data_IF_125470629585
#
_entry.id   IF_125470629585
#
_cell.length_a   1.000
_cell.length_b   1.000
_cell.length_c   1.000
_cell.angle_alpha   90.00
_cell.angle_beta   90.00
_cell.angle_gamma   90.00
#
_symmetry.space_group_name_H-M   'P 1'
#
loop_
_entity.id
_entity.type
_entity.pdbx_description
1 polymer ?
#
# COMPACT_ATOMS: atom_id res chain seq x y z
N UNK A 1 14.57 -10.37 6.28
CA UNK A 1 12.96 -9.18 6.04
C UNK A 1 13.24 -7.90 5.21
N UNK A 2 13.56 -6.74 5.98
CA UNK A 2 13.84 -6.10 5.96
C UNK A 2 14.49 -5.22 4.72
N UNK A 3 15.69 -6.01 4.04
CA UNK A 3 15.92 -5.94 2.76
C UNK A 3 15.03 -5.96 1.66
N UNK A 4 14.30 -7.31 1.49
CA UNK A 4 13.72 -7.56 0.50
C UNK A 4 12.11 -6.69 0.28
N UNK A 5 11.73 -5.94 1.80
CA UNK A 5 10.44 -5.09 2.19
C UNK A 5 11.38 -3.76 1.21
N UNK A 6 12.53 -3.33 1.41
CA UNK A 6 13.05 -2.55 0.69
C UNK A 6 13.53 -2.31 -0.99
N UNK A 7 13.26 -3.48 -0.95
CA UNK A 7 13.86 -3.91 -2.95
C UNK A 7 12.30 -3.94 -3.40
N UNK A 8 11.05 -4.54 -3.05
CA UNK A 8 10.11 -4.25 -3.10
C UNK A 8 9.45 -2.92 -3.45
N UNK A 9 9.61 -2.00 -2.34
CA UNK A 9 9.57 -0.57 -1.86
C UNK A 9 10.42 0.30 -3.31
N UNK A 10 11.57 -0.03 -3.38
CA UNK A 10 12.36 0.44 -4.40
C UNK A 10 11.97 0.15 -6.23
N UNK A 11 11.49 -1.11 -5.64
CA UNK A 11 11.07 -1.62 -7.70
C UNK A 11 9.42 -0.83 -7.77
N UNK A 12 8.67 -0.72 -6.97
CA UNK A 12 7.11 -0.11 -7.06
C UNK A 12 7.29 1.38 -7.62
N UNK A 13 8.38 2.26 -7.02
CA UNK A 13 9.52 3.55 -6.62
C UNK A 13 10.13 3.72 -8.20
N UNK A 14 10.69 3.06 -8.81
CA UNK A 14 11.08 2.86 -10.30
C UNK A 14 9.58 2.83 -11.51
N UNK A 15 8.49 2.16 -10.66
CA UNK A 15 7.41 1.62 -11.93
C UNK A 15 7.06 2.93 -12.11
N UNK A 16 6.13 3.60 -10.58
CA UNK A 16 6.00 5.09 -10.56
C UNK A 16 6.78 6.07 -10.09
N UNK A 17 6.82 7.10 -11.28
CA UNK A 17 8.14 8.18 -11.01
C UNK A 17 7.67 8.98 -9.63
N UNK A 18 6.11 9.14 -9.52
CA UNK A 18 5.62 10.35 -8.44
C UNK A 18 5.50 9.82 -7.42
N UNK A 19 6.13 8.20 -6.94
CA UNK A 19 5.90 7.44 -5.71
C UNK A 19 6.25 7.97 -4.94
N UNK A 20 7.66 8.92 -4.88
CA UNK A 20 8.11 9.19 -3.30
C UNK A 20 7.38 10.59 -3.52
N UNK A 21 7.07 11.64 -4.16
CA UNK A 21 6.94 12.41 -3.86
C UNK A 21 5.17 12.64 -3.46
N UNK A 22 4.39 11.37 -3.62
CA UNK A 22 3.21 10.86 -3.20
C UNK A 22 3.02 10.76 -1.81
N UNK A 23 4.13 9.80 -1.45
CA UNK A 23 4.63 9.31 -0.50
C UNK A 23 4.67 10.37 1.07
N UNK A 24 5.27 11.44 0.32
CA UNK A 24 5.63 12.55 1.31
C UNK A 24 5.06 13.40 1.66
N UNK A 25 4.27 13.38 0.46
CA UNK A 25 3.06 14.79 0.94
C UNK A 25 1.76 13.72 1.39
N UNK A 26 1.45 12.75 1.70
CA UNK A 26 0.75 11.40 2.42
C UNK A 26 1.62 11.80 3.80
N UNK A 27 2.55 11.23 4.11
CA UNK A 27 3.53 11.20 5.33
C UNK A 27 3.52 12.45 6.15
N UNK A 28 3.79 13.60 5.39
CA UNK A 28 3.85 14.74 6.33
C UNK A 28 2.22 15.05 6.55
N UNK A 29 1.24 14.97 5.72
CA UNK A 29 -0.30 15.23 6.05
C UNK A 29 -0.65 14.56 7.39
N UNK A 30 -0.20 13.32 7.37
CA UNK A 30 -0.21 12.45 8.73
C UNK A 30 0.38 12.41 9.58
N UNK A 31 1.77 13.19 9.40
CA UNK A 31 2.42 13.10 10.32
C UNK A 31 1.95 14.48 11.26
N UNK A 32 1.72 15.64 10.12
CA UNK A 32 1.07 17.14 10.85
C UNK A 32 -0.23 16.28 11.69
N UNK A 33 -0.96 15.89 11.80
CA UNK A 33 -1.94 15.17 12.54
C UNK A 33 -1.63 14.48 13.89
N UNK A 34 -0.64 14.16 13.83
CA UNK A 34 0.21 13.27 14.87
C UNK A 34 -0.29 11.86 15.14
N UNK A 35 -0.18 11.22 13.31
CA UNK A 35 -0.64 9.96 13.48
C UNK A 35 0.49 8.99 12.59
N UNK A 36 1.83 9.39 12.50
CA UNK A 36 2.93 8.52 12.83
C UNK A 36 4.23 8.50 13.04
N UNK A 37 4.42 7.42 14.09
CA UNK A 37 5.13 7.00 14.98
C UNK A 37 4.88 6.12 16.09
N UNK A 38 5.71 4.69 15.22
CA UNK A 38 5.25 3.61 15.83
C UNK A 38 5.26 3.43 17.61
N UNK A 39 6.49 4.12 17.87
CA UNK A 39 6.89 4.48 19.49
C UNK A 39 5.88 4.96 20.01
N UNK A 40 5.12 5.68 19.61
CA UNK A 40 3.50 6.53 19.90
C UNK A 40 2.53 5.17 19.40
N UNK A 41 2.93 4.46 19.34
CA UNK A 41 1.36 3.27 19.16
C UNK A 41 0.57 3.91 17.62
N UNK A 42 1.16 4.57 16.77
CA UNK A 42 0.68 5.33 15.38
C UNK A 42 0.99 4.20 14.11
N UNK A 43 0.75 5.16 12.74
CA UNK A 43 1.24 4.34 11.59
C UNK A 43 3.01 4.27 11.31
N UNK A 44 3.33 2.92 11.37
CA UNK A 44 4.41 3.26 10.39
C UNK A 44 4.83 4.02 9.46
N UNK A 45 6.33 4.88 8.59
CA UNK A 45 6.46 4.70 7.91
C UNK A 45 6.28 3.76 6.61
N UNK A 46 6.57 2.09 7.24
CA UNK A 46 6.64 1.52 5.76
C UNK A 46 4.84 0.77 5.61
N UNK A 47 3.74 1.02 7.25
CA UNK A 47 2.37 0.77 6.76
C UNK A 47 2.24 1.71 6.02
N UNK A 48 2.43 3.20 5.89
CA UNK A 48 2.26 4.10 4.87
C UNK A 48 2.26 3.87 3.03
N UNK A 49 3.78 3.45 3.05
CA UNK A 49 4.24 3.15 2.01
C UNK A 49 2.94 1.78 1.43
N UNK A 50 2.57 0.72 2.67
CA UNK A 50 2.18 -0.51 1.75
C UNK A 50 0.54 0.61 1.39
N UNK A 51 0.11 1.20 2.23
CA UNK A 51 -1.01 1.79 1.42
C UNK A 51 -1.26 2.44 0.61
N UNK A 52 -0.37 3.15 0.24
CA UNK A 52 -0.01 3.89 -1.31
C UNK A 52 0.35 3.06 -2.27
N UNK A 53 0.80 1.74 -2.08
CA UNK A 53 0.83 0.74 -2.96
C UNK A 53 -0.72 0.14 -3.23
N UNK A 54 -1.39 -0.09 -2.33
CA UNK A 54 -2.50 -0.66 -2.12
C UNK A 54 -3.21 0.22 -3.23
N UNK A 55 -3.14 1.70 -2.93
CA UNK A 55 -4.28 2.35 -3.49
C UNK A 55 -4.34 2.60 -5.02
N UNK A 56 -2.96 2.61 -5.28
CA UNK A 56 -2.29 2.63 -6.60
C UNK A 56 -2.43 1.28 -7.26
N UNK A 57 -2.84 0.46 -7.17
CA UNK A 57 -3.00 -0.73 -7.09
C UNK A 57 -4.28 -1.28 -7.69
N UNK A 58 -5.65 -0.32 -7.20
CA UNK A 58 -7.00 -0.09 -7.16
C UNK A 58 -7.44 0.86 -7.33
N UNK A 59 -7.02 2.18 -7.87
CA UNK A 59 -7.56 3.01 -8.50
C UNK A 59 -7.94 2.76 -10.36
N UNK A 60 -8.25 3.36 -10.69
CA UNK A 60 -9.22 2.84 -12.08
C UNK A 60 -8.40 4.00 -12.71
N UNK A 61 -7.81 3.83 -14.19
CA UNK A 61 -6.61 2.46 -14.39
C UNK A 61 -5.83 2.57 -12.94
N UNK A 62 -5.05 1.06 -12.99
CA UNK A 62 -4.88 1.07 -11.66
C UNK A 62 -3.14 1.14 -12.40
N UNK A 63 -2.42 1.68 -11.26
CA UNK A 63 -1.06 2.46 -11.54
C UNK A 63 0.17 1.71 -11.40
N UNK A 64 -0.12 0.57 -10.03
CA UNK A 64 1.01 0.04 -10.43
C UNK A 64 0.38 -1.53 -10.04
N UNK A 65 0.96 -2.91 -10.62
CA UNK A 65 0.78 -4.07 -10.74
C UNK A 65 1.18 -4.90 -9.42
N UNK A 66 0.72 -6.21 -9.47
CA UNK A 66 0.73 -7.00 -8.10
C UNK A 66 2.06 -7.52 -8.68
N UNK A 67 3.45 -7.11 -7.75
CA UNK A 67 4.69 -7.49 -8.24
C UNK A 67 4.84 -9.15 -7.97
N UNK A 68 3.69 -9.19 -6.59
CA UNK A 68 3.74 -10.77 -5.85
C UNK A 68 2.91 -11.80 -6.43
N UNK A 69 2.20 -11.44 -7.84
CA UNK A 69 1.28 -12.15 -8.58
C UNK A 69 2.36 -13.19 -9.44
N UNK A 70 1.86 -15.13 -8.92
CA UNK A 70 3.05 -15.56 -9.51
C UNK A 70 2.59 -15.97 -11.38
N UNK A 71 1.47 -15.30 -11.86
CA UNK A 71 1.59 -14.95 -13.15
C UNK A 71 2.48 -14.25 -13.76
N UNK A 72 3.84 -13.26 -12.95
CA UNK A 72 4.76 -12.91 -13.32
C UNK A 72 6.01 -13.40 -13.44
N UNK A 73 5.76 -15.03 -12.85
CA UNK A 73 7.45 -15.46 -12.84
C UNK A 73 7.37 -16.23 -13.80
N UNK A 74 8.18 -15.79 -14.99
CA UNK A 74 8.89 -16.93 -15.93
C UNK A 74 9.51 -18.16 -14.83
N UNK A 75 9.20 -19.06 -14.40
CA UNK A 75 9.53 -20.75 -14.51
C UNK A 75 10.92 -20.92 -13.42
N UNK A 76 11.45 -20.39 -12.96
CA UNK A 76 12.74 -20.33 -12.06
C UNK A 76 12.49 -20.22 -10.56
N UNK A 77 12.34 -20.71 -9.66
CA UNK A 77 12.28 -21.03 -8.33
C UNK A 77 13.46 -20.71 -7.57
N UNK A 78 13.32 -19.18 -6.91
CA UNK A 78 14.57 -19.07 -6.07
C UNK A 78 13.90 -19.84 -4.60
N UNK A 79 15.24 -19.99 -3.95
CA UNK A 79 15.38 -20.71 -2.92
C UNK A 79 15.00 -20.29 -1.60
N UNK A 80 14.26 -19.42 -1.75
CA UNK A 80 13.22 -18.41 -0.03
C UNK A 80 11.86 -18.16 -0.68
N UNK A 81 10.85 -18.65 0.06
CA UNK A 81 9.57 -17.96 0.26
C UNK A 81 8.91 -16.52 -0.58
N UNK A 82 10.11 -16.20 -0.77
CA UNK A 82 10.14 -14.63 -1.11
C UNK A 82 10.22 -13.96 -2.95
N UNK A 83 9.18 -14.36 -3.26
CA UNK A 83 8.80 -14.13 -4.76
C UNK A 83 7.86 -12.21 -5.19
N UNK A 84 8.70 -11.72 -5.94
CA UNK A 84 8.00 -10.54 -6.55
C UNK A 84 9.17 -10.19 -7.95
N UNK A 85 8.36 -9.71 -8.79
CA UNK A 85 9.04 -9.20 -10.28
C UNK A 85 9.86 -7.92 -9.93
N UNK A 86 11.08 -8.74 -10.17
CA UNK A 86 12.43 -7.06 -10.17
C UNK A 86 12.44 -7.05 -11.71
N UNK A 87 12.41 -7.67 -12.80
CA UNK A 87 12.34 -7.17 -13.68
C UNK A 87 11.65 -5.81 -14.51
N UNK A 88 11.58 -4.80 -14.30
CA UNK A 88 10.43 -3.63 -14.49
C UNK A 88 10.46 -3.64 -16.15
N UNK A 89 11.63 -3.91 -16.90
CA UNK A 89 11.41 -3.67 -18.51
C UNK A 89 10.35 -4.88 -18.61
N UNK A 90 10.26 -5.80 -18.03
CA UNK A 90 9.10 -7.20 -18.99
C UNK A 90 7.54 -6.53 -17.76
N UNK A 91 7.87 -6.15 -16.70
CA UNK A 91 6.35 -5.33 -15.59
C UNK A 91 5.77 -4.32 -16.57
N UNK A 92 7.33 -3.36 -17.32
CA UNK A 92 6.59 -2.22 -17.57
C UNK A 92 5.52 -2.82 -19.04
N UNK A 93 6.41 -3.44 -20.10
CA UNK A 93 6.21 -4.08 -21.14
C UNK A 93 4.71 -4.74 -21.22
N UNK A 94 4.14 -5.35 -20.30
CA UNK A 94 2.66 -6.04 -20.35
C UNK A 94 1.34 -5.67 -19.01
N UNK A 95 2.11 -4.11 -18.45
CA UNK A 95 1.12 -3.24 -17.83
C UNK A 95 1.00 -2.20 -19.33
N UNK A 96 -0.34 -1.43 -19.08
CA UNK A 96 -0.38 -1.29 -20.41
C UNK A 96 -0.31 0.17 -20.47
N UNK A 97 0.01 0.74 -21.82
CA UNK A 97 0.52 2.52 -21.75
C UNK A 97 -0.44 3.15 -21.07
N UNK A 98 -1.37 3.12 -20.10
CA UNK A 98 -1.91 3.89 -19.52
C UNK A 98 -1.08 4.71 -18.53
N UNK A 99 0.15 4.47 -17.97
CA UNK A 99 0.52 4.85 -16.91
C UNK A 99 1.26 6.24 -17.94
N UNK A 100 1.25 6.45 -18.84
CA UNK A 100 1.77 7.92 -19.34
C UNK A 100 0.57 8.78 -19.51
N UNK A 101 -0.51 8.64 -19.43
CA UNK A 101 -1.86 9.46 -19.13
C UNK A 101 -2.61 10.04 -17.98
N UNK A 102 -1.93 9.54 -16.84
CA UNK A 102 -2.89 10.21 -16.02
C UNK A 102 -1.49 10.77 -14.73
N UNK A 103 -0.91 10.89 -14.70
CA UNK A 103 0.30 11.39 -13.78
C UNK A 103 -0.16 12.95 -13.04
N UNK A 104 -1.22 12.87 -12.56
CA UNK A 104 -1.58 14.16 -12.03
C UNK A 104 -0.91 14.28 -10.51
N UNK A 105 -0.15 14.19 -9.92
CA UNK A 105 0.43 14.06 -8.60
C UNK A 105 -0.79 14.81 -7.23
N UNK A 106 -1.19 16.32 -7.63
CA UNK A 106 -2.38 16.30 -6.71
C UNK A 106 -3.46 15.83 -6.53
N UNK A 107 -3.77 15.59 -7.83
CA UNK A 107 -5.33 14.40 -8.17
C UNK A 107 -5.19 12.96 -7.12
N UNK A 108 -4.05 12.62 -7.36
CA UNK A 108 -3.36 11.09 -6.81
C UNK A 108 -3.57 11.54 -5.08
N UNK A 109 -3.34 12.49 -5.24
CA UNK A 109 -3.12 12.89 -3.48
C UNK A 109 -4.56 12.96 -2.92
N UNK A 110 -5.37 13.72 -3.52
CA UNK A 110 -6.91 13.56 -3.49
C UNK A 110 -7.83 12.19 -3.23
N UNK A 111 -7.49 11.93 -4.53
CA UNK A 111 -8.14 10.46 -4.73
C UNK A 111 -7.14 9.11 -3.40
N UNK A 112 -6.13 9.39 -2.99
CA UNK A 112 -5.81 8.70 -1.88
C UNK A 112 -6.59 9.10 -0.95
N UNK A 113 -6.72 10.04 -0.37
CA UNK A 113 -7.29 10.38 0.58
C UNK A 113 -8.99 10.02 0.88
N UNK A 114 -9.59 10.64 -0.68
CA UNK A 114 -10.86 9.57 -0.96
C UNK A 114 -10.96 8.20 -0.82
N UNK A 115 -10.16 7.52 -1.23
CA UNK A 115 -10.25 6.46 -1.57
C UNK A 115 -10.49 5.21 -0.17
N UNK A 116 -9.84 6.34 0.94
CA UNK A 116 -9.40 6.01 2.19
C UNK A 116 -10.42 6.10 3.08
N UNK A 117 -11.03 7.32 3.01
CA UNK A 117 -12.54 7.82 3.62
C UNK A 117 -13.72 6.51 2.84
N UNK A 118 -13.51 5.87 2.09
CA UNK A 118 -14.78 5.01 1.70
C UNK A 118 -14.23 4.02 2.01
N UNK A 119 -13.09 3.66 2.07
CA UNK A 119 -12.63 2.17 2.78
C UNK A 119 -12.94 1.80 3.55
N UNK A 120 -14.01 0.48 3.66
CA UNK A 120 -14.44 -0.17 4.92
C UNK A 120 -13.72 -0.92 5.76
N UNK A 121 -12.73 -0.32 6.59
CA UNK A 121 -11.61 -0.84 7.27
C UNK A 121 -12.27 -1.86 8.21
N UNK A 122 -13.49 -2.18 8.67
CA UNK A 122 -13.69 -3.42 9.50
C UNK A 122 -14.01 -4.51 8.54
N UNK A 123 -14.21 -4.81 7.30
CA UNK A 123 -14.68 -5.99 6.48
C UNK A 123 -13.11 -5.85 5.20
N UNK A 124 -12.59 -4.92 5.26
CA UNK A 124 -11.44 -5.01 4.12
C UNK A 124 -9.84 -4.98 4.72
N UNK A 125 -8.94 -5.85 3.94
CA UNK A 125 -7.38 -5.89 4.40
C UNK A 125 -6.54 -5.17 3.44
N UNK A 126 -5.74 -4.32 3.65
CA UNK A 126 -4.99 -3.71 3.00
C UNK A 126 -4.38 -4.89 2.59
N UNK A 127 -3.62 -5.40 1.36
CA UNK A 127 -2.92 -6.48 0.87
C UNK A 127 -2.24 -6.05 -0.53
N UNK A 128 -1.01 -5.99 -1.14
CA UNK A 128 -0.73 -5.59 -2.31
C UNK A 128 0.21 -6.82 -3.01
N UNK A 129 -0.90 -8.58 -2.84
CA UNK A 129 -0.08 -9.48 -3.13
C UNK A 129 -1.23 -10.26 -4.23
N UNK A 130 -2.49 -9.34 -3.96
CA UNK A 130 -3.13 -9.76 -4.88
C UNK A 130 -3.96 -8.87 -5.60
N UNK A 131 -5.17 -9.03 -6.25
CA UNK A 131 -5.95 -7.95 -6.90
C UNK A 131 -7.20 -7.89 -6.19
N UNK A 132 -7.61 -8.86 -5.53
CA UNK A 132 -9.19 -9.16 -4.27
C UNK A 132 -8.83 -10.01 -3.03
N UNK A 133 -8.83 -9.73 -1.89
CA UNK A 133 -9.45 -10.15 -0.54
C UNK A 133 -10.57 -10.29 -0.28
N UNK A 134 -10.58 -11.23 -0.56
CA UNK A 134 -11.63 -12.13 0.07
C UNK A 134 -11.71 -12.40 1.25
N UNK A 135 -12.56 -11.85 2.03
CA UNK A 135 -12.64 -12.26 4.02
C UNK A 135 -12.09 -11.71 4.17
N UNK A 136 -12.20 -11.28 6.29
CA UNK A 136 -11.69 -11.29 6.38
C UNK A 136 -10.77 -12.32 6.68
N UNK A 137 -9.15 -12.64 7.54
CA UNK A 137 -8.34 -13.97 7.85
C UNK A 137 -9.23 -13.80 9.32
N UNK A 138 -9.80 -14.59 9.54
CA UNK A 138 -10.54 -14.89 11.13
C UNK A 138 -9.53 -14.65 12.14
N UNK A 139 -7.89 -14.43 11.64
CA UNK A 139 -6.77 -13.87 12.57
C UNK A 139 -6.21 -12.33 12.56
N UNK A 140 -7.38 -11.52 12.06
CA UNK A 140 -7.01 -10.12 12.22
C UNK A 140 -8.55 -9.09 12.60
N UNK A 141 -8.25 -8.87 13.92
CA UNK A 141 -9.26 -7.88 14.75
C UNK A 141 -8.88 -6.57 15.02
N UNK A 142 -7.87 -6.31 14.06
CA UNK A 142 -7.10 -4.54 14.44
C UNK A 142 -8.49 -4.03 13.79
N UNK A 143 -8.03 -2.17 14.38
CA UNK A 143 -9.33 -1.27 13.59
C UNK A 143 -8.87 -0.89 12.39
N UNK A 144 -7.28 -1.46 12.09
CA UNK A 144 -6.87 -1.05 10.64
C UNK A 144 -5.73 -2.36 10.45
N UNK A 145 -6.34 -3.07 9.33
CA UNK A 145 -5.63 -4.24 9.06
C UNK A 145 -4.80 -4.00 7.74
N UNK A 146 -3.71 -4.21 7.81
CA UNK A 146 -2.53 -4.20 7.15
C UNK A 146 -1.62 -5.35 6.80
N UNK A 147 -1.68 -6.10 5.92
CA UNK A 147 -0.79 -7.22 5.71
C UNK A 147 0.58 -7.22 4.85
N UNK A 148 1.51 -7.48 6.00
CA UNK A 148 2.82 -7.25 5.83
C UNK A 148 3.15 -8.41 4.04
N UNK A 149 3.64 -7.97 3.34
CA UNK A 149 3.62 -8.59 2.18
C UNK A 149 4.80 -9.58 1.42
N UNK A 150 5.22 -10.08 2.80
CA UNK A 150 6.08 -11.11 3.16
C UNK A 150 5.89 -12.25 3.91
N UNK A 151 5.41 -11.54 5.37
CA UNK A 151 4.77 -12.52 5.90
C UNK A 151 3.39 -12.25 6.56
N UNK A 152 2.76 -13.41 6.09
CA UNK A 152 1.22 -13.38 6.11
C UNK A 152 0.64 -12.90 7.23
N UNK A 153 1.11 -13.22 8.17
CA UNK A 153 0.56 -13.38 9.77
C UNK A 153 1.04 -11.83 10.23
N UNK A 154 1.43 -10.98 10.29
CA UNK A 154 2.26 -9.89 10.57
C UNK A 154 0.96 -8.85 9.84
N UNK A 155 0.57 -8.17 11.11
CA UNK A 155 -0.39 -6.78 10.75
C UNK A 155 0.55 -5.77 11.12
N UNK A 156 0.52 -5.09 10.13
CA UNK A 156 1.05 -3.58 10.15
C UNK A 156 0.56 -2.79 11.08
N UNK A 157 -1.04 -3.00 11.08
CA UNK A 157 -1.87 -1.82 12.18
C UNK A 157 -1.97 -2.51 13.59
N UNK A 158 -1.22 -4.08 14.03
CA UNK A 158 -1.92 -4.13 14.80
C UNK A 158 -1.38 -3.34 16.30
N UNK A 159 0.12 -2.94 16.50
CA UNK A 159 0.34 -2.23 17.40
C UNK A 159 -0.66 -0.91 17.40
N UNK A 160 -1.34 -0.26 16.80
CA UNK A 160 -1.92 0.98 16.76
C UNK A 160 -2.93 1.08 17.76
N UNK A 161 -3.51 2.32 18.92
CA UNK A 161 -3.94 2.38 19.73
C UNK A 161 -5.93 2.86 18.82
N UNK A 162 -6.70 1.75 19.95
CA UNK A 162 -7.93 2.22 19.39
C UNK A 162 -8.54 3.98 19.22
N UNK A 163 -7.88 5.20 19.53
CA UNK A 163 -8.26 6.35 19.51
C UNK A 163 -6.83 6.84 18.48
N UNK A 164 -5.86 6.27 17.80
CA UNK A 164 -5.29 6.61 16.91
C UNK A 164 -5.80 6.21 15.54
N UNK A 165 -6.29 4.85 15.88
CA UNK A 165 -7.08 4.20 14.17
C UNK A 165 -8.22 5.09 14.25
N UNK A 166 -9.24 5.72 15.36
CA UNK A 166 -10.70 6.42 15.45
C UNK A 166 -9.82 7.67 14.44
N UNK A 167 -8.83 7.87 15.25
CA UNK A 167 -8.26 9.60 15.04
C UNK A 167 -8.04 9.82 12.88
N UNK A 168 -7.23 8.34 12.65
CA UNK A 168 -6.79 8.22 11.64
C UNK A 168 -8.28 7.58 10.37
N UNK A 169 -9.07 7.14 10.93
CA UNK A 169 -10.65 7.33 9.88
C UNK A 169 -11.41 8.55 10.09
N UNK A 170 -11.01 9.11 11.06
CA UNK A 170 -11.99 10.85 11.05
C UNK A 170 -11.66 11.93 9.47
N UNK A 171 -9.88 11.57 10.19
CA UNK A 171 -8.86 12.43 9.22
C UNK A 171 -9.03 12.14 7.66
N UNK A 172 -9.44 10.94 7.22
CA UNK A 172 -9.61 10.50 5.81
C UNK A 172 -10.82 11.09 5.24
N UNK A 173 -11.90 11.03 6.47
CA UNK A 173 -13.44 11.39 6.25
C UNK A 173 -13.35 13.23 5.74
N UNK A 174 -12.49 13.80 7.03
CA UNK A 174 -12.38 15.19 6.88
C UNK A 174 -11.23 16.08 5.57
N UNK A 175 -10.96 14.68 5.34
CA UNK A 175 -9.71 15.55 3.84
C UNK A 175 -10.25 14.96 2.90
N UNK A 176 -11.72 14.93 2.74
CA UNK A 176 -12.67 14.41 1.27
C UNK A 176 -13.12 15.15 1.32
N UNK A 177 -13.97 16.51 2.02
CA UNK A 177 -14.56 17.33 1.85
C UNK A 177 -13.57 18.69 1.75
#
# INVERSE_FOLDING_TARGET
FGVYNSLLIRTYSQIYSDFKQLFCCIKFSLANEGLVGVRNKQLSSYAICIMLIYFLQNIRPPLLPYLQNEKMYSSKKPFFNIKFNTQISAIVSDFPDNLKQQNNLGKNLIDFFRFYSDFDFSKNLISINRERNVGRLYSFCSMINIRDPFISNHNLGAHMKKIHATKLKLFFRLKHT
#
